data_IF_492538478257
#
_entry.id   IF_492538478257
#
_cell.length_a   1.000
_cell.length_b   1.000
_cell.length_c   1.000
_cell.angle_alpha   90.00
_cell.angle_beta   90.00
_cell.angle_gamma   90.00
#
_symmetry.space_group_name_H-M   'P 1'
#
loop_
_entity.id
_entity.type
_entity.pdbx_description
1 polymer ?
#
# COMPACT_ATOMS: atom_id res chain seq x y z
N UNK A 1 1.30 33.16 -41.10
CA UNK A 1 1.22 32.98 -39.99
C UNK A 1 0.56 32.05 -39.11
N UNK A 2 0.20 30.60 -39.74
CA UNK A 2 -0.95 29.99 -38.89
C UNK A 2 -0.55 28.72 -38.28
N UNK A 3 -0.23 28.65 -37.23
CA UNK A 3 0.19 27.48 -36.74
C UNK A 3 -1.30 26.94 -36.05
N UNK A 4 -1.26 25.65 -36.84
CA UNK A 4 -2.57 24.62 -36.13
C UNK A 4 -2.71 24.42 -34.82
N UNK A 5 -4.01 25.06 -34.31
CA UNK A 5 -4.10 24.75 -32.62
C UNK A 5 -5.02 23.60 -32.44
N UNK A 6 -4.69 22.25 -33.37
CA UNK A 6 -5.13 21.05 -33.08
C UNK A 6 -4.30 20.21 -32.05
N UNK A 7 -4.86 20.54 -31.05
CA UNK A 7 -5.03 19.82 -29.38
C UNK A 7 -5.50 20.59 -28.75
N UNK A 8 -6.45 20.89 -28.89
CA UNK A 8 -8.01 21.18 -27.76
C UNK A 8 -8.38 20.02 -27.20
N UNK A 9 -7.70 18.94 -26.01
CA UNK A 9 -8.85 18.70 -25.00
C UNK A 9 -9.30 19.40 -24.07
N UNK A 10 -9.96 20.18 -24.67
CA UNK A 10 -11.42 20.37 -23.42
C UNK A 10 -11.93 19.26 -23.09
N UNK A 11 -12.01 19.09 -21.82
CA UNK A 11 -12.46 18.12 -21.13
C UNK A 11 -13.81 18.90 -21.10
N UNK A 12 -15.24 18.38 -21.69
CA UNK A 12 -15.96 18.96 -21.38
C UNK A 12 -16.57 18.27 -20.14
N UNK A 13 -17.51 19.20 -19.02
CA UNK A 13 -18.03 19.14 -18.02
C UNK A 13 -17.14 18.98 -16.60
N UNK A 14 -16.41 20.01 -16.58
CA UNK A 14 -15.72 20.05 -15.19
C UNK A 14 -16.19 21.67 -15.20
N UNK A 15 -15.98 22.52 -13.80
CA UNK A 15 -16.31 23.81 -13.67
C UNK A 15 -14.27 24.07 -14.11
N UNK A 16 -14.10 25.23 -14.68
CA UNK A 16 -13.04 25.54 -14.88
C UNK A 16 -12.27 25.77 -13.95
N UNK A 17 -11.07 24.84 -13.99
CA UNK A 17 -9.89 24.90 -12.97
C UNK A 17 -9.44 26.70 -13.06
N UNK A 18 -9.12 27.21 -11.75
CA UNK A 18 -8.82 28.34 -11.51
C UNK A 18 -8.18 29.47 -11.94
N UNK A 19 -6.86 28.59 -12.10
CA UNK A 19 -5.57 28.94 -12.37
C UNK A 19 -5.38 28.67 -13.92
N UNK A 20 -4.37 29.20 -14.93
CA UNK A 20 -4.13 28.86 -16.08
C UNK A 20 -2.38 29.38 -15.61
N UNK A 21 -1.51 28.16 -16.03
CA UNK A 21 -0.35 28.46 -16.12
C UNK A 21 0.12 28.56 -18.11
N UNK A 22 0.42 30.14 -18.25
CA UNK A 22 1.35 30.62 -19.29
C UNK A 22 2.57 29.47 -20.26
N UNK A 23 3.53 28.76 -19.01
CA UNK A 23 4.57 27.60 -19.92
C UNK A 23 3.70 26.62 -20.17
N UNK A 24 2.96 26.03 -19.76
CA UNK A 24 2.07 24.81 -19.62
C UNK A 24 1.29 24.89 -20.65
N UNK A 25 0.45 26.61 -20.88
CA UNK A 25 -0.81 26.33 -21.58
C UNK A 25 -2.06 25.06 -20.68
N UNK A 26 -1.41 24.98 -19.43
CA UNK A 26 -2.66 23.81 -19.17
C UNK A 26 -3.61 24.33 -18.14
N UNK A 27 -4.74 24.58 -17.44
CA UNK A 27 -5.14 24.47 -16.49
C UNK A 27 -4.87 24.19 -15.09
N UNK A 28 -4.65 24.13 -14.09
CA UNK A 28 -4.71 23.91 -12.54
C UNK A 28 -5.14 24.38 -11.78
N UNK A 29 -5.14 23.24 -10.21
CA UNK A 29 -5.90 24.07 -9.23
C UNK A 29 -4.89 23.39 -7.92
N UNK A 30 -4.68 24.68 -7.01
CA UNK A 30 -4.30 23.36 -5.72
C UNK A 30 -4.18 22.01 -5.60
N UNK A 31 -5.09 21.30 -6.10
CA UNK A 31 -5.07 19.58 -6.11
C UNK A 31 -4.90 19.13 -7.06
N UNK A 32 -4.19 19.72 -8.18
CA UNK A 32 -3.55 19.44 -9.33
C UNK A 32 -2.22 18.72 -8.27
N UNK A 33 -2.00 17.43 -8.81
CA UNK A 33 -0.92 16.97 -8.77
C UNK A 33 -0.87 16.30 -6.97
N UNK A 34 -2.12 16.08 -6.53
CA UNK A 34 -1.97 15.36 -5.49
C UNK A 34 -3.37 14.68 -4.87
N UNK A 35 -2.63 14.00 -3.93
CA UNK A 35 -3.59 13.32 -3.13
C UNK A 35 -5.25 13.45 -3.84
N UNK A 36 -5.70 14.51 -3.47
CA UNK A 36 -6.83 15.34 -3.47
C UNK A 36 -7.50 15.48 -4.76
N UNK A 37 -6.78 14.96 -5.99
CA UNK A 37 -7.01 15.47 -7.46
C UNK A 37 -8.22 14.78 -7.42
N UNK A 38 -9.02 15.58 -8.68
CA UNK A 38 -9.90 15.28 -9.33
C UNK A 38 -11.03 14.77 -8.11
N UNK A 39 -10.89 15.06 -6.58
CA UNK A 39 -12.14 14.84 -5.61
C UNK A 39 -13.26 15.74 -5.59
N UNK A 40 -14.22 15.54 -5.25
CA UNK A 40 -15.22 16.58 -4.77
C UNK A 40 -15.51 16.71 -3.55
N UNK A 41 -14.31 16.31 -2.45
CA UNK A 41 -14.48 16.13 -1.14
C UNK A 41 -13.70 17.31 -0.44
N UNK A 42 -14.45 18.36 0.20
CA UNK A 42 -13.71 19.45 0.81
C UNK A 42 -12.30 19.08 1.59
N UNK A 43 -11.69 20.26 1.73
CA UNK A 43 -10.14 20.32 2.24
C UNK A 43 -10.10 19.87 3.62
N UNK A 44 -10.93 20.24 4.04
CA UNK A 44 -10.95 20.21 5.36
C UNK A 44 -11.47 18.72 6.25
N UNK A 45 -12.28 17.98 5.20
CA UNK A 45 -11.97 16.83 5.58
C UNK A 45 -10.93 16.11 5.54
N UNK A 46 -10.62 16.17 3.90
CA UNK A 46 -9.18 15.81 4.06
C UNK A 46 -7.95 15.86 4.79
N UNK A 47 -8.09 17.01 5.24
CA UNK A 47 -6.91 17.26 6.45
C UNK A 47 -7.60 16.68 7.62
N UNK A 48 -8.74 16.25 8.32
CA UNK A 48 -9.10 15.66 9.42
C UNK A 48 -8.40 13.86 9.22
N UNK A 49 -8.83 13.68 8.02
CA UNK A 49 -8.97 12.15 7.81
C UNK A 49 -7.21 12.03 7.75
N UNK A 50 -6.43 13.06 7.25
CA UNK A 50 -4.66 12.74 7.63
C UNK A 50 -4.37 12.84 8.53
N UNK A 51 -5.03 13.62 9.72
CA UNK A 51 -4.28 13.84 10.57
C UNK A 51 -5.20 12.19 11.78
N UNK A 52 -6.01 11.94 11.44
CA UNK A 52 -6.68 10.75 12.31
C UNK A 52 -5.89 9.50 11.55
N UNK A 53 -5.35 9.59 10.37
CA UNK A 53 -4.30 8.52 9.56
C UNK A 53 -2.96 8.40 10.17
N UNK A 54 -2.35 9.56 10.10
CA UNK A 54 -0.92 10.06 11.14
C UNK A 54 -0.91 9.56 12.34
N UNK A 55 -1.49 9.76 13.09
CA UNK A 55 -1.66 9.65 14.74
C UNK A 55 -2.54 8.11 15.26
N UNK A 56 -2.77 7.18 14.45
CA UNK A 56 -3.55 6.30 14.49
C UNK A 56 -2.07 5.51 14.42
N UNK A 57 -1.09 4.28 15.34
CA UNK A 57 -0.76 3.34 15.28
C UNK A 57 -1.22 1.68 14.67
N UNK A 58 -2.56 1.45 14.31
CA UNK A 58 -3.03 0.63 13.50
C UNK A 58 -3.75 0.96 12.52
N UNK A 59 -3.60 1.92 12.04
CA UNK A 59 -4.05 2.61 10.88
C UNK A 59 -5.86 2.78 11.41
N UNK A 60 -6.49 3.65 10.45
CA UNK A 60 -7.86 4.07 10.62
C UNK A 60 -9.10 3.11 9.94
N UNK A 61 -10.36 2.16 9.97
CA UNK A 61 -10.89 1.79 9.72
C UNK A 61 -12.30 2.66 9.04
N UNK A 62 -12.59 2.20 7.19
CA UNK A 62 -13.16 3.20 6.22
C UNK A 62 -14.33 3.86 7.14
N UNK A 63 -14.89 2.42 7.85
CA UNK A 63 -16.31 2.76 8.58
C UNK A 63 -16.27 3.72 9.80
N UNK A 64 -15.05 4.13 10.33
CA UNK A 64 -14.76 4.87 11.54
C UNK A 64 -14.95 6.17 10.98
N UNK A 65 -14.36 6.22 9.47
CA UNK A 65 -14.51 7.69 9.04
C UNK A 65 -15.70 7.79 8.16
N UNK A 66 -16.11 6.85 7.81
CA UNK A 66 -17.60 7.37 7.74
C UNK A 66 -18.64 8.08 8.68
N UNK A 67 -18.66 7.53 10.13
CA UNK A 67 -19.51 7.56 11.44
C UNK A 67 -18.64 8.77 11.17
N UNK A 68 -17.17 9.07 11.32
CA UNK A 68 -16.70 10.55 12.36
C UNK A 68 -16.77 11.59 11.30
N UNK A 69 -16.99 11.78 9.90
CA UNK A 69 -17.05 12.99 9.26
C UNK A 69 -18.44 12.93 8.70
N UNK A 70 -18.92 11.74 8.70
CA UNK A 70 -20.46 12.06 8.18
C UNK A 70 -20.35 12.28 6.17
N UNK A 71 -19.47 11.23 5.80
CA UNK A 71 -19.38 11.07 4.11
C UNK A 71 -19.74 9.46 4.00
N UNK A 72 -20.03 9.78 2.91
CA UNK A 72 -20.71 7.96 2.52
C UNK A 72 -19.17 6.99 2.47
N UNK A 73 -19.54 5.52 2.61
CA UNK A 73 -18.57 4.37 3.37
C UNK A 73 -17.72 4.67 1.74
N UNK A 74 -17.98 4.68 0.91
CA UNK A 74 -17.07 4.59 -0.48
C UNK A 74 -16.14 5.54 -0.65
N UNK A 75 -16.40 7.01 0.03
CA UNK A 75 -15.58 7.95 -0.11
C UNK A 75 -14.54 8.08 0.71
N UNK A 76 -15.12 7.58 2.33
CA UNK A 76 -13.59 7.04 3.24
C UNK A 76 -13.17 6.22 2.47
N UNK A 77 -13.24 5.14 2.02
CA UNK A 77 -12.49 4.48 1.41
C UNK A 77 -11.36 4.65 0.40
N UNK A 78 -12.17 5.15 -0.59
CA UNK A 78 -11.44 6.38 -1.73
C UNK A 78 -10.34 6.93 -0.95
N UNK A 79 -10.24 7.89 -0.41
CA UNK A 79 -9.52 8.31 0.72
C UNK A 79 -8.26 7.57 1.32
N UNK A 80 -8.55 6.65 2.10
CA UNK A 80 -7.51 6.05 2.69
C UNK A 80 -6.66 5.04 1.37
N UNK A 81 -7.32 5.07 0.43
CA UNK A 81 -6.82 4.25 -0.52
C UNK A 81 -5.62 5.15 -0.94
N UNK A 82 -5.85 6.30 -1.64
CA UNK A 82 -4.92 7.77 -1.58
C UNK A 82 -3.59 7.66 -0.17
N UNK A 83 -4.31 7.78 0.38
CA UNK A 83 -3.77 7.89 1.95
C UNK A 83 -2.13 6.72 1.67
N UNK A 84 -2.38 5.33 1.59
CA UNK A 84 -2.07 4.47 1.67
C UNK A 84 -0.96 4.22 0.57
N UNK A 85 -1.71 4.69 -0.77
CA UNK A 85 -0.52 4.96 -1.66
C UNK A 85 0.38 5.62 -1.51
N UNK A 86 -0.47 7.28 -1.39
CA UNK A 86 0.99 8.26 -0.99
C UNK A 86 2.06 7.80 0.40
N UNK A 87 1.63 6.95 1.19
CA UNK A 87 2.84 6.22 2.37
C UNK A 87 3.52 5.08 1.57
N UNK A 88 2.72 4.40 0.81
CA UNK A 88 3.70 3.21 0.18
C UNK A 88 5.26 3.45 -0.05
N UNK A 89 5.81 4.59 -0.74
CA UNK A 89 6.45 4.82 -1.37
C UNK A 89 7.51 5.35 -0.38
N UNK A 90 7.57 5.04 0.62
CA UNK A 90 8.91 5.28 1.31
C UNK A 90 9.15 3.77 2.16
N UNK A 91 9.68 2.67 1.55
CA UNK A 91 10.16 1.66 1.57
C UNK A 91 11.59 2.05 1.85
N UNK A 92 11.79 2.78 3.03
CA UNK A 92 13.39 3.03 3.32
C UNK A 92 14.13 1.59 3.16
N UNK A 93 14.82 1.78 2.28
CA UNK A 93 16.19 0.61 2.23
C UNK A 93 16.49 0.06 4.25
N UNK A 94 16.51 -1.33 4.53
CA UNK A 94 17.64 -0.91 5.82
C UNK A 94 18.53 -0.91 6.14
N UNK A 95 19.05 0.23 6.84
CA UNK A 95 20.61 0.50 7.24
C UNK A 95 21.01 -0.12 8.03
N UNK A 96 21.46 -1.09 8.72
CA UNK A 96 21.86 -1.29 9.77
C UNK A 96 21.62 -2.61 10.01
N UNK A 97 21.81 -3.06 11.24
CA UNK A 97 21.65 -4.39 11.51
C UNK A 97 20.04 -5.28 11.48
N UNK A 98 20.08 -5.73 10.51
CA UNK A 98 18.13 -5.97 10.53
C UNK A 98 18.35 -8.09 11.47
N UNK A 99 17.52 -7.51 12.14
CA UNK A 99 16.97 -9.49 12.69
C UNK A 99 16.30 -9.94 11.87
N UNK A 100 16.15 -11.06 11.35
CA UNK A 100 15.40 -11.65 10.79
C UNK A 100 14.59 -12.91 11.38
N UNK A 101 13.46 -13.02 11.42
CA UNK A 101 12.90 -14.51 12.04
C UNK A 101 11.70 -15.30 11.15
N UNK A 102 11.61 -16.09 11.12
CA UNK A 102 10.98 -17.15 10.07
C UNK A 102 9.62 -17.67 11.33
N UNK A 103 8.83 -17.54 11.11
CA UNK A 103 7.42 -18.06 11.32
C UNK A 103 6.47 -18.73 10.46
N UNK A 104 6.34 -20.49 10.65
CA UNK A 104 5.07 -21.32 9.62
C UNK A 104 3.74 -21.14 10.25
N UNK A 105 2.97 -20.21 9.53
CA UNK A 105 1.95 -19.67 9.78
C UNK A 105 0.70 -21.46 8.73
N UNK A 106 0.31 -21.69 9.96
CA UNK A 106 -0.60 -22.81 9.14
C UNK A 106 -1.40 -23.86 10.08
N UNK A 107 -2.46 -24.66 9.69
CA UNK A 107 -2.92 -25.78 10.63
C UNK A 107 -2.06 -27.03 10.72
N UNK A 108 -1.83 -27.71 12.34
CA UNK A 108 -1.13 -29.00 12.03
C UNK A 108 -1.74 -29.93 11.28
N UNK A 109 -1.06 -31.22 10.32
CA UNK A 109 -1.14 -31.52 9.25
C UNK A 109 -2.22 -32.29 9.82
N UNK A 110 -2.13 -33.11 11.17
CA UNK A 110 -3.55 -33.78 11.73
C UNK A 110 -4.56 -33.17 11.51
N UNK A 111 -4.78 -31.80 11.85
CA UNK A 111 -6.12 -31.74 11.52
C UNK A 111 -6.53 -31.08 10.51
N UNK A 112 -5.87 -30.79 8.83
CA UNK A 112 -6.23 -30.81 7.73
C UNK A 112 -7.34 -31.60 7.31
N UNK A 113 -8.07 -31.54 6.33
CA UNK A 113 -8.84 -32.54 5.47
C UNK A 113 -7.88 -33.27 4.84
N UNK A 114 -8.31 -34.58 4.45
CA UNK A 114 -7.37 -35.30 3.85
C UNK A 114 -7.01 -35.42 2.93
N UNK A 115 -8.13 -34.50 1.89
CA UNK A 115 -7.60 -34.18 0.76
C UNK A 115 -6.42 -32.51 0.83
N UNK A 116 -6.14 -32.07 1.65
CA UNK A 116 -5.50 -30.99 1.96
C UNK A 116 -3.79 -31.55 2.94
N UNK A 117 -4.20 -33.25 3.08
CA UNK A 117 -2.60 -33.52 3.51
C UNK A 117 -2.05 -33.75 2.52
N UNK A 118 -0.18 -33.42 2.49
CA UNK A 118 0.32 -33.71 1.54
C UNK A 118 1.19 -35.22 2.63
N UNK A 119 0.87 -35.71 3.89
CA UNK A 119 1.30 -36.83 4.00
C UNK A 119 2.98 -36.52 3.86
N UNK A 120 3.71 -35.78 4.21
CA UNK A 120 5.24 -35.16 3.96
C UNK A 120 6.35 -35.22 4.81
N UNK A 121 6.02 -36.35 6.42
CA UNK A 121 6.50 -36.59 6.89
C UNK A 121 6.07 -35.60 8.53
N UNK A 122 6.50 -35.93 9.31
CA UNK A 122 6.34 -34.83 10.97
C UNK A 122 6.94 -33.72 10.83
N UNK A 123 6.44 -32.37 10.42
CA UNK A 123 6.85 -31.40 10.98
C UNK A 123 6.07 -30.16 10.38
N UNK A 124 6.72 -29.00 9.66
CA UNK A 124 6.07 -27.28 9.38
C UNK A 124 6.14 -27.83 7.34
N UNK A 125 6.22 -28.92 7.50
CA UNK A 125 5.62 -29.21 5.53
C UNK A 125 4.52 -28.80 5.64
N UNK A 126 4.07 -28.17 4.40
CA UNK A 126 2.28 -27.71 4.19
C UNK A 126 2.31 -26.37 5.00
N UNK A 127 3.33 -26.01 5.43
CA UNK A 127 2.79 -24.45 6.33
C UNK A 127 2.95 -23.15 5.45
N UNK A 128 2.35 -21.90 5.07
CA UNK A 128 2.77 -20.97 4.57
C UNK A 128 4.22 -20.53 5.68
N UNK A 129 5.65 -20.20 5.16
CA UNK A 129 6.35 -19.18 5.51
C UNK A 129 6.13 -18.13 5.28
N UNK A 130 6.37 -17.43 7.03
CA UNK A 130 6.20 -15.88 6.92
C UNK A 130 7.68 -15.51 7.42
N UNK A 131 7.99 -14.66 6.96
CA UNK A 131 9.58 -14.24 7.34
C UNK A 131 9.07 -12.60 7.87
N UNK A 132 9.56 -12.44 8.92
CA UNK A 132 9.58 -10.97 9.40
C UNK A 132 11.04 -9.82 9.78
N UNK A 133 11.03 -8.93 9.05
CA UNK A 133 12.45 -8.62 9.07
C UNK A 133 12.68 -7.08 10.15
N UNK A 134 12.74 -6.64 10.87
CA UNK A 134 13.26 -5.92 11.88
C UNK A 134 14.39 -5.26 11.75
N UNK A 135 14.89 -3.78 11.47
CA UNK A 135 15.98 -3.02 12.36
C UNK A 135 15.77 -2.89 13.50
N UNK A 136 17.18 -2.94 14.16
CA UNK A 136 17.42 -2.97 15.58
C UNK A 136 17.34 -1.53 15.77
N UNK A 137 17.31 -0.52 15.53
CA UNK A 137 17.61 0.76 16.29
C UNK A 137 16.62 1.35 15.76
N UNK A 138 15.47 1.10 14.48
CA UNK A 138 14.59 1.98 14.03
C UNK A 138 13.40 1.13 14.29
N UNK A 139 12.09 1.66 13.75
CA UNK A 139 10.86 1.08 14.20
C UNK A 139 10.38 1.12 12.83
N UNK A 140 11.34 0.59 11.68
CA UNK A 140 11.65 -0.40 10.65
C UNK A 140 11.37 -1.73 10.52
N UNK A 141 10.16 -1.81 10.32
CA UNK A 141 9.47 -3.36 10.43
C UNK A 141 8.92 -3.70 8.84
N UNK A 142 9.83 -4.32 7.92
CA UNK A 142 9.06 -5.20 7.20
C UNK A 142 8.58 -6.93 6.87
N UNK A 143 7.51 -7.03 6.93
CA UNK A 143 6.68 -8.45 6.96
C UNK A 143 6.50 -9.13 5.49
N UNK A 144 7.37 -10.06 5.07
CA UNK A 144 7.34 -10.24 3.84
C UNK A 144 6.75 -12.00 3.86
N UNK A 145 5.54 -12.02 3.26
CA UNK A 145 4.85 -13.26 2.89
C UNK A 145 6.16 -14.76 1.87
N UNK A 146 6.26 -15.49 2.25
CA UNK A 146 7.29 -16.11 1.40
C UNK A 146 6.39 -17.05 0.56
N UNK A 147 5.35 -16.56 -0.40
CA UNK A 147 4.45 -17.41 -0.82
C UNK A 147 5.25 -18.54 -2.03
N UNK A 148 5.48 -19.49 -2.02
CA UNK A 148 5.86 -20.06 -2.77
C UNK A 148 6.54 -21.98 -2.40
N UNK A 149 7.39 -21.64 -1.27
CA UNK A 149 8.53 -22.97 -0.55
C UNK A 149 7.14 -23.58 0.58
N UNK A 150 6.40 -24.85 -0.44
CA UNK A 150 5.24 -25.71 0.23
C UNK A 150 6.37 -26.67 0.58
N UNK A 151 6.81 -26.71 1.54
CA UNK A 151 7.47 -28.23 1.92
C UNK A 151 9.17 -28.10 2.11
N UNK A 152 9.64 -27.22 1.88
CA UNK A 152 11.31 -26.81 2.18
C UNK A 152 11.49 -26.00 3.43
N UNK A 153 12.46 -26.62 4.09
CA UNK A 153 13.40 -25.44 4.36
C UNK A 153 14.28 -24.21 3.59
N UNK A 154 13.49 -23.11 4.05
CA UNK A 154 14.04 -22.13 2.96
C UNK A 154 15.35 -21.58 3.47
N UNK A 155 16.34 -21.66 2.81
CA UNK A 155 18.02 -21.81 2.63
C UNK A 155 18.09 -19.91 2.83
N UNK A 156 19.06 -19.42 3.97
CA UNK A 156 19.01 -18.28 3.75
C UNK A 156 19.33 -17.40 2.29
N UNK A 157 20.26 -18.68 1.49
CA UNK A 157 20.32 -17.76 0.41
C UNK A 157 19.09 -17.35 -0.92
N UNK A 158 17.96 -18.22 -0.67
CA UNK A 158 16.65 -18.02 -1.40
C UNK A 158 15.89 -16.76 -1.08
N UNK A 159 16.12 -16.60 0.83
CA UNK A 159 15.25 -15.03 1.02
C UNK A 159 16.37 -14.50 0.57
N UNK A 160 17.19 -14.04 0.76
CA UNK A 160 18.36 -12.69 0.23
C UNK A 160 18.33 -13.00 -1.64
N UNK A 161 17.74 -14.03 -2.23
CA UNK A 161 17.54 -13.83 -3.65
C UNK A 161 15.88 -13.31 -4.05
N UNK A 162 14.95 -13.36 -3.48
CA UNK A 162 13.70 -13.23 -3.17
C UNK A 162 13.50 -11.67 -2.99
N UNK A 163 14.49 -11.26 -2.10
CA UNK A 163 14.83 -10.08 -1.23
C UNK A 163 14.99 -9.05 -2.46
N UNK A 164 16.12 -9.20 -3.04
CA UNK A 164 16.91 -8.68 -4.56
C UNK A 164 15.57 -8.37 -5.63
N UNK A 165 15.18 -9.90 -5.70
CA UNK A 165 14.27 -9.86 -6.98
C UNK A 165 12.83 -9.03 -6.83
N UNK A 166 12.50 -8.54 -6.06
CA UNK A 166 11.17 -8.10 -5.41
C UNK A 166 12.15 -6.23 -5.73
N UNK A 167 13.49 -6.07 -5.10
CA UNK A 167 13.66 -4.27 -5.17
C UNK A 167 13.42 -4.23 -6.71
N UNK A 168 13.65 -4.51 -8.01
CA UNK A 168 13.72 -4.59 -9.27
C UNK A 168 12.35 -4.84 -9.92
#
# INVERSE_FOLDING_TARGET
MTVRTDDFTIFPSGKPMPYWCGECRKNFSVRTNSIMERTRIGYQKWAIVLFLYVTNLKGVSSMKLHRDLNITQKSAWFMLHRLREAYSENRDMFEGIVEVDETFVGGLEKNKHKDQKLNAGRGETGRAIVVGMKERDTINLMEIIVTGMIGRRVMYKELVSDIDGRLN
#
